data_IF_152972663656
#
_entry.id   IF_152972663656
#
_cell.length_a   1.000
_cell.length_b   1.000
_cell.length_c   1.000
_cell.angle_alpha   90.00
_cell.angle_beta   90.00
_cell.angle_gamma   90.00
#
_symmetry.space_group_name_H-M   'P 1'
#
loop_
_entity.id
_entity.type
_entity.pdbx_description
1 polymer ?
#
# COMPACT_ATOMS: atom_id res chain seq x y z
N UNK A 1 5.35 -12.99 -4.79
CA UNK A 1 5.34 -13.46 -3.20
C UNK A 1 4.69 -12.72 -2.29
N UNK A 2 3.37 -12.40 -2.68
CA UNK A 2 2.92 -11.56 -1.98
C UNK A 2 1.91 -12.72 -0.16
N UNK A 3 2.32 -13.54 0.03
CA UNK A 3 2.10 -14.61 1.11
C UNK A 3 3.30 -15.18 2.29
N UNK A 4 3.46 -14.95 3.30
CA UNK A 4 2.56 -13.51 3.70
C UNK A 4 2.75 -12.23 3.04
N UNK A 5 4.07 -11.74 2.17
CA UNK A 5 4.57 -10.43 1.98
C UNK A 5 4.97 -9.33 2.70
N UNK A 6 6.07 -9.08 2.50
CA UNK A 6 6.59 -8.23 3.78
C UNK A 6 6.87 -6.87 2.45
N UNK A 7 7.18 -5.65 3.83
CA UNK A 7 6.77 -4.45 2.90
C UNK A 7 7.97 -4.37 1.94
N UNK A 8 9.10 -4.42 1.82
CA UNK A 8 10.35 -4.92 0.60
C UNK A 8 9.49 -5.27 -0.49
N UNK A 9 9.27 -6.59 -0.53
CA UNK A 9 8.73 -7.36 -1.38
C UNK A 9 7.56 -6.76 -2.46
N UNK A 10 6.90 -6.17 -1.38
CA UNK A 10 5.61 -5.23 -2.02
C UNK A 10 6.40 -4.05 -2.93
N UNK A 11 7.52 -3.36 -2.37
CA UNK A 11 8.29 -1.94 -2.87
C UNK A 11 8.56 -2.67 -4.09
N UNK A 12 9.62 -3.38 -4.12
CA UNK A 12 10.00 -4.08 -4.96
C UNK A 12 9.37 -4.17 -6.49
N UNK A 13 8.02 -4.54 -6.19
CA UNK A 13 6.72 -5.06 -7.17
C UNK A 13 6.61 -4.12 -8.20
N UNK A 14 6.98 -2.94 -7.20
CA UNK A 14 6.37 -1.43 -8.12
C UNK A 14 7.45 -1.18 -9.27
N UNK A 15 8.75 -1.26 -9.14
CA UNK A 15 9.91 -1.02 -9.70
C UNK A 15 10.10 -1.56 -11.08
N UNK A 16 9.03 -2.72 -11.63
CA UNK A 16 8.61 -2.93 -13.13
C UNK A 16 7.55 -2.27 -13.55
N UNK A 17 6.72 -1.74 -13.09
CA UNK A 17 5.30 -1.56 -13.64
C UNK A 17 5.78 0.15 -14.68
N UNK A 18 4.74 0.14 -15.47
CA UNK A 18 4.91 1.04 -16.84
C UNK A 18 4.48 2.39 -15.84
N UNK A 19 4.97 3.41 -15.96
CA UNK A 19 4.98 4.33 -15.63
C UNK A 19 3.55 5.31 -16.14
N UNK A 20 2.95 4.69 -17.37
CA UNK A 20 1.61 5.40 -18.12
C UNK A 20 0.50 4.53 -17.02
N UNK A 21 0.76 3.70 -15.73
CA UNK A 21 -0.18 3.76 -15.02
C UNK A 21 -0.32 4.52 -14.00
N UNK A 22 -1.24 5.00 -13.83
CA UNK A 22 -1.44 6.19 -12.70
C UNK A 22 -2.16 5.62 -11.33
N UNK A 23 -2.28 4.44 -11.07
CA UNK A 23 -2.76 3.36 -9.38
C UNK A 23 -2.82 2.20 -10.01
N UNK A 24 -2.03 1.68 -9.08
CA UNK A 24 -2.21 0.18 -8.61
C UNK A 24 -2.92 -0.09 -7.40
N UNK A 25 -3.69 -1.24 -7.37
CA UNK A 25 -3.91 -1.73 -6.27
C UNK A 25 -3.43 -3.42 -6.13
N UNK A 26 -2.81 -3.16 -4.70
CA UNK A 26 -2.46 -4.66 -3.99
C UNK A 26 -3.56 -5.15 -3.29
N UNK A 27 -3.87 -6.50 -3.79
CA UNK A 27 -4.22 -7.52 -2.70
C UNK A 27 -4.03 -8.88 -1.71
N UNK A 28 -3.19 -8.28 -0.34
CA UNK A 28 -2.18 -9.27 0.11
C UNK A 28 -3.52 -9.77 1.43
N UNK A 29 -2.34 -9.96 2.23
CA UNK A 29 -2.58 -10.25 3.51
C UNK A 29 -2.29 -9.52 4.68
N UNK A 30 -2.91 -9.25 5.87
CA UNK A 30 -2.19 -8.90 6.89
C UNK A 30 -1.22 -9.64 7.73
N UNK A 31 0.19 -9.26 8.88
CA UNK A 31 0.04 -7.74 8.88
C UNK A 31 1.20 -7.28 7.40
N UNK A 32 1.45 -7.89 6.79
CA UNK A 32 2.39 -7.09 5.68
C UNK A 32 1.36 -5.97 5.29
N UNK A 33 0.23 -5.96 4.90
CA UNK A 33 -0.10 -4.96 4.19
C UNK A 33 -0.36 -3.51 5.38
N UNK A 34 -0.57 -4.19 6.74
CA UNK A 34 -0.60 -2.82 7.68
C UNK A 34 0.07 -2.28 7.56
N UNK A 35 1.97 -3.00 7.82
CA UNK A 35 3.26 -2.86 8.01
C UNK A 35 3.85 -1.62 6.53
N UNK A 36 3.09 -2.39 5.74
CA UNK A 36 3.19 -1.40 4.15
C UNK A 36 2.72 -0.24 4.09
N UNK A 37 1.34 0.00 5.04
CA UNK A 37 0.75 1.06 4.91
C UNK A 37 1.61 2.00 5.65
N UNK A 38 2.15 1.31 7.08
CA UNK A 38 2.80 2.12 7.48
C UNK A 38 3.94 2.93 6.77
N UNK A 39 4.69 1.90 6.27
CA UNK A 39 6.15 2.13 5.60
C UNK A 39 5.74 3.31 4.42
N UNK A 40 4.99 3.00 3.88
CA UNK A 40 4.79 4.36 2.91
C UNK A 40 3.89 5.53 3.70
N UNK A 41 3.47 5.74 4.77
CA UNK A 41 2.84 6.41 4.86
C UNK A 41 3.14 7.20 6.70
N UNK A 42 3.74 6.83 7.28
CA UNK A 42 3.48 6.55 8.38
C UNK A 42 3.06 7.02 9.57
N UNK A 43 1.70 6.41 8.98
CA UNK A 43 0.70 5.94 9.55
C UNK A 43 0.12 4.56 10.38
N UNK A 44 -0.18 4.54 11.51
CA UNK A 44 -0.33 3.04 12.08
C UNK A 44 -1.79 3.14 11.94
N UNK A 45 -2.60 2.24 11.17
CA UNK A 45 -3.82 2.02 10.95
C UNK A 45 -4.33 0.37 10.60
N UNK A 46 -5.25 0.33 11.42
CA UNK A 46 -5.83 -1.36 11.47
C UNK A 46 -6.66 -1.77 9.95
N UNK A 47 -6.74 -2.72 9.13
CA UNK A 47 -7.03 -2.99 7.73
C UNK A 47 -7.86 -4.61 8.15
N UNK A 48 -9.05 -4.75 8.72
CA UNK A 48 -9.47 -5.41 8.91
C UNK A 48 -10.05 -6.05 7.36
N UNK A 49 -10.17 -7.56 7.31
CA UNK A 49 -10.50 -8.30 5.63
C UNK A 49 -11.71 -7.45 4.96
N UNK A 50 -11.14 -7.06 3.71
CA UNK A 50 -11.72 -6.14 3.12
C UNK A 50 -11.88 -4.37 3.14
N UNK A 51 -10.88 -4.37 4.34
CA UNK A 51 -10.79 -2.89 4.16
C UNK A 51 -9.74 -2.66 3.12
N UNK A 52 -9.73 -1.15 2.34
CA UNK A 52 -9.04 -0.52 1.52
C UNK A 52 -8.90 0.52 1.93
N UNK A 53 -7.47 1.07 2.18
CA UNK A 53 -6.51 2.17 1.90
C UNK A 53 -6.33 2.82 0.46
N UNK A 54 -6.28 3.99 0.30
CA UNK A 54 -6.01 4.62 -0.74
C UNK A 54 -4.68 5.44 -0.21
N UNK A 55 -3.53 5.17 -0.44
CA UNK A 55 -2.11 6.18 -0.41
C UNK A 55 -1.92 6.99 -1.87
N UNK A 56 -1.57 8.37 -1.84
CA UNK A 56 -1.00 9.19 -2.89
C UNK A 56 0.61 9.05 -2.31
N UNK A 57 1.27 8.69 -3.44
CA UNK A 57 2.70 8.86 -3.23
C UNK A 57 3.23 9.66 -3.99
N UNK A 58 4.26 10.60 -3.79
CA UNK A 58 5.46 12.12 -4.33
C UNK A 58 6.18 11.23 -5.26
N UNK A 59 5.84 10.64 -6.15
CA UNK A 59 6.68 9.86 -6.87
C UNK A 59 6.30 10.52 -8.44
N UNK A 60 7.25 10.52 -9.16
CA UNK A 60 7.10 10.51 -10.75
C UNK A 60 6.81 9.27 -11.81
N UNK A 61 7.68 8.24 -11.12
CA UNK A 61 8.03 6.91 -11.37
C UNK A 61 7.72 5.86 -10.48
N UNK A 62 7.65 4.70 -10.56
CA UNK A 62 7.33 3.69 -10.10
C UNK A 62 8.45 2.82 -9.64
N UNK A 63 9.68 3.09 -10.13
CA UNK A 63 10.40 2.87 -9.65
C UNK A 63 11.80 3.63 -8.65
N UNK A 64 11.08 4.79 -8.46
CA UNK A 64 11.48 5.92 -7.30
C UNK A 64 10.63 5.52 -5.80
N UNK A 65 9.82 4.69 -5.97
CA UNK A 65 9.06 4.44 -4.50
C UNK A 65 9.98 3.39 -3.64
N UNK A 66 10.17 4.12 -2.45
CA UNK A 66 10.99 3.21 -1.35
C UNK A 66 10.68 3.51 0.12
N UNK A 67 10.90 3.56 0.86
CA UNK A 67 10.67 3.46 2.66
C UNK A 67 10.14 5.13 2.89
N UNK A 68 11.35 5.80 2.35
CA UNK A 68 11.72 7.43 2.58
C UNK A 68 10.57 8.29 1.90
N UNK A 69 10.29 7.19 0.80
CA UNK A 69 9.11 8.53 0.01
C UNK A 69 8.28 9.49 0.61
N UNK A 70 7.59 8.66 1.86
CA UNK A 70 6.67 9.60 2.27
C UNK A 70 5.29 10.23 1.76
N UNK A 71 4.43 8.85 1.21
CA UNK A 71 3.45 8.77 0.76
C UNK A 71 2.18 9.34 1.68
N UNK A 72 0.89 9.52 1.52
CA UNK A 72 0.26 10.37 2.59
C UNK A 72 -1.36 9.31 2.23
N UNK A 73 -2.02 9.01 3.42
CA UNK A 73 -2.82 8.25 3.39
C UNK A 73 -4.53 9.07 3.17
N UNK A 74 -4.72 9.21 2.35
CA UNK A 74 -5.82 10.37 1.55
C UNK A 74 -7.27 9.60 2.14
N UNK A 75 -7.67 8.01 1.88
CA UNK A 75 -9.01 7.18 2.60
C UNK A 75 -8.35 6.05 3.02
N UNK A 76 -9.39 5.46 4.07
CA UNK A 76 -9.49 4.04 4.81
C UNK A 76 -10.73 3.45 4.63
N UNK A 77 -11.02 2.90 4.09
CA UNK A 77 -13.00 2.46 3.56
C UNK A 77 -12.55 1.32 4.65
N UNK A 78 -13.60 0.44 5.49
CA UNK A 78 -14.18 -0.31 6.47
C UNK A 78 -15.06 -0.77 5.84
N UNK A 79 -15.38 -2.20 5.33
CA UNK A 79 -16.76 -2.56 5.72
C UNK A 79 -17.80 -2.63 6.68
N UNK A 80 -18.75 -1.78 6.53
CA UNK A 80 -20.19 -1.96 7.49
C UNK A 80 -20.36 -3.31 7.71
N UNK A 81 -20.36 -3.08 8.96
CA UNK A 81 -20.63 -4.67 9.82
C UNK A 81 -22.00 -4.39 9.18
N UNK A 82 -22.63 -5.04 8.98
CA UNK A 82 -24.11 -5.90 9.15
C UNK A 82 -24.60 -5.58 10.03
N UNK A 83 -25.36 -4.99 10.88
CA UNK A 83 -25.95 -4.76 12.51
C UNK A 83 -27.26 -4.98 12.12
#
# INVERSE_FOLDING_TARGET
DFYPGDPDTFIETFYSLPDQIDSVMIVAHNPGLEELLYVLTGESARMPTSALAQVSLPIDKWFELDDESGGKLINLWRVKALI
#
